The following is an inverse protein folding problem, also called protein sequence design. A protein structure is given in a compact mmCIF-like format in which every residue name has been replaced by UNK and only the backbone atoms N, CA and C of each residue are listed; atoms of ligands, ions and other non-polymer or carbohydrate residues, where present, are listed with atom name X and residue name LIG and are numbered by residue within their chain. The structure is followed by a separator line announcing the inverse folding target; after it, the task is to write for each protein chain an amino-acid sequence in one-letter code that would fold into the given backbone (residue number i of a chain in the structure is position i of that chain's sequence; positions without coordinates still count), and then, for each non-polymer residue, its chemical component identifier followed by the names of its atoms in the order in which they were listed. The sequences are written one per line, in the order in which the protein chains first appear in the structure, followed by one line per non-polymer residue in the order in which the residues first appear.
data_IF_965399659505
#
_entry.id   IF_965399659505
#
_cell.length_a   1.000
_cell.length_b   1.000
_cell.length_c   1.000
_cell.angle_alpha   90.00
_cell.angle_beta   90.00
_cell.angle_gamma   90.00
#
_symmetry.space_group_name_H-M   'P 1'
#
loop_
_entity.id
_entity.type
_entity.pdbx_description
1 polymer ?
#
# COMPACT_ATOMS: atom_id res chain seq x y z
N UNK A 1 -17.87 21.41 -16.51
CA UNK A 1 -16.34 21.60 -16.68
C UNK A 1 -16.11 21.98 -15.14
N UNK A 2 -15.06 21.09 -14.92
CA UNK A 2 -14.87 21.14 -13.24
C UNK A 2 -13.78 21.51 -12.96
N UNK A 3 -13.62 23.09 -12.67
CA UNK A 3 -12.69 23.85 -12.34
C UNK A 3 -11.23 23.16 -11.73
N UNK A 4 -10.41 22.99 -12.16
CA UNK A 4 -8.81 22.51 -11.46
C UNK A 4 -8.64 23.72 -10.69
N UNK A 5 -8.63 23.85 -9.19
CA UNK A 5 -8.14 24.43 -8.15
C UNK A 5 -6.67 24.50 -8.50
N UNK A 6 -5.18 24.91 -8.49
CA UNK A 6 -4.43 25.15 -9.05
C UNK A 6 -3.45 24.82 -7.70
N UNK A 7 -2.65 23.84 -7.81
CA UNK A 7 -1.68 23.42 -6.67
C UNK A 7 -1.00 23.91 -6.47
N UNK A 8 -0.54 24.39 -5.17
CA UNK A 8 0.36 25.04 -4.19
C UNK A 8 1.56 24.57 -4.42
N UNK A 9 2.87 25.24 -3.62
CA UNK A 9 3.96 24.49 -3.40
C UNK A 9 3.75 23.61 -2.41
N UNK A 10 2.84 23.91 -1.75
CA UNK A 10 2.79 22.97 -0.15
C UNK A 10 1.84 21.78 -0.69
N UNK A 11 1.21 21.83 -1.39
CA UNK A 11 0.49 20.65 -1.75
C UNK A 11 1.31 19.62 -2.71
N UNK A 12 2.40 20.40 -3.53
CA UNK A 12 3.02 19.10 -4.14
C UNK A 12 4.09 18.68 -3.36
N UNK A 13 4.65 19.70 -2.30
CA UNK A 13 5.39 19.14 -1.51
C UNK A 13 5.10 17.65 -0.40
N UNK A 14 3.51 18.00 0.19
CA UNK A 14 2.63 16.90 0.70
C UNK A 14 2.37 15.61 -0.32
N UNK A 15 2.36 15.87 -1.80
CA UNK A 15 2.12 14.68 -2.36
C UNK A 15 3.66 14.06 -2.55
N UNK A 16 4.36 14.32 -2.64
CA UNK A 16 5.95 14.08 -2.81
C UNK A 16 6.22 13.13 -1.52
N UNK A 17 5.93 14.12 -0.51
CA UNK A 17 6.34 13.24 1.01
C UNK A 17 5.04 12.00 0.72
N UNK A 18 3.60 11.95 0.58
CA UNK A 18 2.82 10.63 0.43
C UNK A 18 3.51 9.41 -0.36
N UNK A 19 4.16 10.24 -1.65
CA UNK A 19 4.65 9.03 -2.12
C UNK A 19 5.74 8.58 -1.88
N UNK A 20 6.91 9.23 -1.17
CA UNK A 20 7.88 8.98 -0.20
C UNK A 20 7.50 7.57 0.91
N UNK A 21 6.23 7.77 1.65
CA UNK A 21 5.84 6.85 2.88
C UNK A 21 5.70 5.44 1.78
N UNK A 22 4.76 5.31 0.84
CA UNK A 22 4.47 4.52 -0.29
C UNK A 22 5.81 3.68 -0.64
N UNK A 23 6.91 4.26 -1.56
CA UNK A 23 8.10 4.02 -1.64
C UNK A 23 8.62 3.17 -0.45
N UNK A 24 8.65 3.72 0.82
CA UNK A 24 9.68 3.32 2.15
C UNK A 24 8.74 2.25 2.09
N UNK A 25 7.13 1.58 1.97
CA UNK A 25 6.91 0.58 2.25
C UNK A 25 6.78 -0.67 1.49
N UNK A 26 7.10 0.13 -0.13
CA UNK A 26 7.67 -1.57 -0.96
C UNK A 26 8.92 -1.80 -1.03
N UNK A 27 10.15 -0.80 -0.36
CA UNK A 27 11.16 -1.25 -0.37
C UNK A 27 11.15 -1.92 0.93
N UNK A 28 10.68 -1.46 2.36
CA UNK A 28 10.74 -2.43 3.13
C UNK A 28 10.37 -4.07 2.81
N UNK A 29 9.11 -3.64 2.27
CA UNK A 29 8.61 -5.19 1.98
C UNK A 29 9.75 -6.13 1.16
N UNK A 30 10.21 -5.27 -0.12
CA UNK A 30 11.10 -5.98 -0.71
C UNK A 30 12.48 -6.41 -0.28
N UNK A 31 13.34 -5.40 0.84
CA UNK A 31 14.15 -6.20 1.96
C UNK A 31 13.64 -7.04 2.94
N UNK A 32 12.10 -7.73 3.13
CA UNK A 32 11.64 -8.53 4.06
C UNK A 32 11.68 -7.56 5.44
N UNK A 33 11.90 -6.71 5.71
CA UNK A 33 12.09 -5.83 6.78
C UNK A 33 10.69 -5.33 7.42
N UNK A 34 9.84 -6.11 8.36
CA UNK A 34 8.53 -6.20 9.05
C UNK A 34 8.60 -4.81 9.48
N UNK A 35 9.72 -4.35 10.47
CA UNK A 35 9.45 -2.98 10.91
C UNK A 35 9.46 -1.78 10.39
N UNK A 36 10.47 -2.27 9.06
CA UNK A 36 10.23 -0.81 7.96
C UNK A 36 8.66 -0.87 7.34
N UNK A 37 7.95 -1.96 7.24
CA UNK A 37 6.81 -2.09 6.49
C UNK A 37 5.87 -1.23 7.81
N UNK A 38 5.92 -1.84 8.73
CA UNK A 38 5.09 -1.45 9.72
C UNK A 38 5.39 0.06 10.41
N UNK A 39 6.45 0.71 10.20
CA UNK A 39 6.87 1.67 10.41
C UNK A 39 6.38 3.17 9.58
N UNK A 40 5.84 2.63 8.13
CA UNK A 40 5.04 3.97 7.67
C UNK A 40 4.02 3.99 7.75
N UNK A 41 3.01 3.21 8.72
CA UNK A 41 2.21 3.50 9.32
C UNK A 41 1.51 4.12 10.45
N UNK A 42 0.56 4.58 11.27
CA UNK A 42 0.38 5.32 11.91
C UNK A 42 0.25 3.97 13.41
N UNK A 43 -0.35 4.55 14.34
CA UNK A 43 0.52 3.63 16.43
C UNK A 43 -1.03 2.89 15.84
N UNK A 44 -2.22 3.22 15.47
CA UNK A 44 -3.64 2.74 15.04
C UNK A 44 -4.41 2.36 14.08
N UNK A 45 -3.07 2.23 13.23
CA UNK A 45 -3.59 1.60 11.97
C UNK A 45 -4.45 0.51 11.62
N UNK A 46 -4.61 0.53 10.19
CA UNK A 46 -5.36 -0.63 10.09
C UNK A 46 -4.69 -0.96 8.77
N UNK A 47 -4.21 -2.33 8.22
CA UNK A 47 -4.32 -2.97 7.24
C UNK A 47 -5.30 -4.27 7.03
N UNK A 48 -5.67 -4.35 5.61
CA UNK A 48 -6.85 -5.28 5.09
C UNK A 48 -6.85 -5.36 3.95
N UNK A 49 -6.90 -6.85 3.83
CA UNK A 49 -7.54 -7.70 2.50
C UNK A 49 -8.49 -8.53 2.86
N UNK A 50 -9.47 -8.64 1.67
CA UNK A 50 -10.46 -9.26 1.72
C UNK A 50 -10.06 -10.86 1.70
N UNK A 51 -8.61 -10.98 0.85
CA UNK A 51 -8.46 -12.60 0.94
C UNK A 51 -7.86 -13.03 1.98
N UNK A 52 -7.02 -12.12 2.83
CA UNK A 52 -6.33 -12.33 3.65
C UNK A 52 -6.36 -11.90 5.50
N UNK A 53 -7.31 -11.13 5.40
CA UNK A 53 -7.63 -10.43 6.53
C UNK A 53 -7.90 -9.14 7.29
N UNK A 54 -7.55 -8.89 8.14
CA UNK A 54 -7.65 -7.23 8.68
C UNK A 54 -6.79 -7.42 10.22
N UNK A 55 -5.31 -6.36 10.43
CA UNK A 55 -4.68 -6.46 11.03
C UNK A 55 -4.34 -4.72 11.47
N UNK A 56 -4.82 -4.95 12.96
CA UNK A 56 -5.16 -3.37 13.41
C UNK A 56 -3.61 -2.84 14.21
N UNK A 57 -3.17 -1.82 14.44
CA UNK A 57 -1.91 -1.40 14.62
C UNK A 57 -0.65 -1.88 14.41
N UNK A 58 -0.35 -1.16 14.62
CA UNK A 58 1.37 -1.20 14.28
C UNK A 58 2.71 -2.68 14.87
N UNK A 59 1.84 -2.86 15.96
CA UNK A 59 2.78 -4.09 16.24
C UNK A 59 2.14 -5.07 15.79
N UNK A 60 0.78 -5.39 15.88
CA UNK A 60 0.23 -6.55 14.97
C UNK A 60 0.52 -7.00 13.29
N UNK A 61 0.55 -5.23 13.04
CA UNK A 61 1.28 -5.42 11.76
C UNK A 61 2.24 -5.76 11.37
N UNK A 62 3.56 -5.78 12.01
CA UNK A 62 4.86 -6.04 11.83
C UNK A 62 5.33 -7.55 12.26
N UNK A 63 4.21 -8.07 13.30
CA UNK A 63 4.08 -9.30 13.43
C UNK A 63 3.60 -9.99 12.42
N UNK A 64 2.58 -9.78 11.78
CA UNK A 64 1.81 -10.31 10.46
C UNK A 64 2.97 -10.27 9.48
N UNK A 65 3.45 -9.24 8.73
CA UNK A 65 4.86 -8.94 7.98
C UNK A 65 5.72 -10.32 8.49
N UNK A 66 6.28 -9.85 9.28
CA UNK A 66 7.54 -11.08 10.00
C UNK A 66 6.97 -12.57 9.38
N UNK A 67 5.80 -12.91 10.09
CA UNK A 67 5.65 -14.51 9.72
C UNK A 67 5.17 -14.35 7.79
N UNK A 68 4.50 -13.23 7.51
CA UNK A 68 4.63 -13.62 5.90
C UNK A 68 5.87 -13.77 4.86
N UNK A 69 6.32 -12.62 5.48
CA UNK A 69 7.51 -12.68 4.77
C UNK A 69 8.89 -13.30 5.24
N UNK A 70 8.78 -14.32 6.21
CA UNK A 70 9.37 -15.41 6.16
C UNK A 70 9.31 -16.71 5.31
N UNK A 71 8.25 -16.77 4.62
CA UNK A 71 8.21 -17.99 3.52
C UNK A 71 8.52 -17.11 2.61
N UNK A 72 9.59 -16.58 2.40
CA UNK A 72 9.90 -16.32 0.70
C UNK A 72 11.63 -15.98 0.76
N UNK A 73 11.90 -17.15 -0.56
CA UNK A 73 13.65 -16.81 -0.71
C UNK A 73 13.89 -15.85 -0.96
N UNK A 74 12.95 -15.38 -1.96
CA UNK A 74 12.85 -13.82 -2.67
C UNK A 74 11.50 -13.05 -2.61
N UNK A 75 11.48 -11.42 -2.08
CA UNK A 75 10.22 -10.84 -2.60
C UNK A 75 10.33 -9.66 -3.41
N UNK A 76 9.77 -8.98 -4.14
CA UNK A 76 9.84 -7.83 -4.55
C UNK A 76 8.60 -7.50 -4.80
N UNK A 77 8.57 -5.99 -4.26
CA UNK A 77 7.60 -5.16 -4.87
C UNK A 77 7.57 -3.84 -5.27
N UNK A 78 7.17 -4.19 -6.76
CA UNK A 78 7.21 -2.88 -7.51
C UNK A 78 5.93 -2.00 -7.14
N UNK A 79 5.82 -0.72 -7.64
CA UNK A 79 4.76 0.31 -7.70
C UNK A 79 4.59 0.87 -9.15
N UNK A 80 3.72 0.22 -9.85
CA UNK A 80 3.06 0.41 -11.47
C UNK A 80 2.59 1.85 -11.55
N UNK A 81 1.71 2.15 -11.22
CA UNK A 81 1.17 3.72 -11.25
C UNK A 81 0.75 4.01 -9.80
N UNK A 82 0.10 5.27 -8.72
CA UNK A 82 -0.37 5.86 -8.19
C UNK A 82 -0.67 7.08 -8.26
N UNK A 83 -1.95 7.06 -7.46
CA UNK A 83 -2.83 8.76 -7.47
C UNK A 83 -2.55 9.02 -6.12
N UNK A 84 -2.44 10.49 -5.98
CA UNK A 84 -2.60 10.86 -4.36
C UNK A 84 -3.81 12.08 -4.42
N UNK A 85 -4.94 12.17 -3.67
CA UNK A 85 -5.48 13.36 -3.42
C UNK A 85 -5.49 13.87 -2.44
N UNK A 86 -5.05 14.95 -2.04
CA UNK A 86 -4.98 15.89 -1.11
C UNK A 86 -6.54 16.02 -0.66
N UNK A 87 -6.95 16.03 0.96
CA UNK A 87 -8.57 16.43 1.21
C UNK A 87 -8.46 18.33 1.20
N UNK A 88 -9.48 18.48 0.71
CA UNK A 88 -9.37 20.38 0.62
C UNK A 88 -10.07 21.03 1.44
N UNK A 89 -10.86 19.69 2.59
CA UNK A 89 -11.42 20.35 3.32
C UNK A 89 -10.63 20.47 4.93
N UNK A 90 -9.11 19.01 4.85
CA UNK A 90 -8.21 18.91 5.67
C UNK A 90 -7.24 18.49 5.13
N UNK A 91 -6.00 19.46 5.83
CA UNK A 91 -4.71 19.81 5.17
C UNK A 91 -3.91 18.48 5.20
N UNK A 92 -4.54 17.96 6.52
CA UNK A 92 -3.41 16.77 7.02
C UNK A 92 -4.04 15.56 6.99
N UNK A 93 -4.94 15.07 5.45
CA UNK A 93 -5.75 14.08 5.20
C UNK A 93 -5.21 14.09 3.81
N UNK A 94 -5.11 13.23 3.24
CA UNK A 94 -5.19 12.91 1.42
C UNK A 94 -5.67 10.85 1.50
N UNK A 95 -6.28 10.84 0.33
CA UNK A 95 -6.46 9.53 -0.12
C UNK A 95 -5.57 9.29 -1.37
N UNK A 96 -4.78 7.62 -1.90
CA UNK A 96 -4.54 7.33 -2.77
C UNK A 96 -4.85 6.14 -3.54
N UNK A 97 -4.64 5.92 -4.57
CA UNK A 97 -4.37 4.91 -5.03
C UNK A 97 -3.32 4.19 -5.57
N UNK A 98 -2.98 3.06 -5.38
CA UNK A 98 -2.07 2.23 -6.09
C UNK A 98 -1.86 0.82 -7.05
N UNK A 99 -1.51 0.58 -7.76
CA UNK A 99 -1.32 -0.29 -8.48
C UNK A 99 0.04 -1.00 -8.70
N UNK A 100 0.44 -2.21 -8.04
CA UNK A 100 1.72 -3.00 -7.41
C UNK A 100 1.81 -4.23 -8.13
N UNK A 101 2.82 -4.49 -8.12
CA UNK A 101 3.34 -5.64 -8.41
C UNK A 101 4.03 -6.94 -7.78
N UNK A 102 3.90 -7.38 -7.22
CA UNK A 102 4.44 -8.23 -6.36
C UNK A 102 5.10 -9.87 -6.70
N UNK A 103 6.53 -10.21 -6.89
CA UNK A 103 6.71 -11.18 -7.37
C UNK A 103 8.33 -11.71 -6.56
N UNK A 104 7.71 -12.84 -6.31
CA UNK A 104 8.94 -13.70 -5.44
C UNK A 104 8.93 -15.47 -5.57
N UNK A 105 9.85 -15.80 -4.64
CA UNK A 105 9.94 -17.19 -4.81
C UNK A 105 9.74 -17.72 -3.41
N UNK A 106 8.78 -18.50 -3.27
CA UNK A 106 8.36 -19.02 -1.91
C UNK A 106 9.71 -20.33 -1.13
N UNK A 107 9.66 -20.49 -0.12
CA UNK A 107 10.38 -21.48 0.48
C UNK A 107 10.50 -22.75 -0.33
N UNK A 108 9.44 -22.93 -0.49
CA UNK A 108 9.39 -24.25 -1.51
C UNK A 108 9.62 -24.36 -2.93
N UNK A 109 10.54 -23.05 -3.56
CA UNK A 109 10.34 -23.13 -4.46
C UNK A 109 9.40 -22.87 -5.65
N UNK A 110 7.98 -22.69 -5.60
CA UNK A 110 6.99 -21.98 -6.16
C UNK A 110 7.30 -20.41 -6.02
N UNK A 111 6.97 -19.82 -7.66
CA UNK A 111 7.23 -18.80 -8.35
C UNK A 111 5.38 -18.29 -7.81
N UNK A 112 5.63 -16.84 -7.49
CA UNK A 112 4.02 -16.22 -7.50
C UNK A 112 4.49 -14.77 -7.98
N UNK A 113 3.67 -14.22 -8.55
CA UNK A 113 3.33 -12.86 -8.77
C UNK A 113 1.45 -12.57 -8.78
N UNK A 114 1.81 -11.28 -8.38
CA UNK A 114 0.88 -10.72 -8.03
C UNK A 114 0.42 -9.35 -8.19
N UNK A 115 -0.44 -9.12 -9.23
CA UNK A 115 -1.16 -8.31 -9.33
C UNK A 115 -2.03 -7.25 -8.45
N UNK A 116 -2.00 -6.56 -7.66
CA UNK A 116 -3.17 -5.98 -7.11
C UNK A 116 -3.20 -3.97 -6.68
N UNK A 117 -4.34 -4.06 -6.14
CA UNK A 117 -3.93 -2.25 -5.72
C UNK A 117 -4.51 -2.16 -4.42
N UNK A 118 -3.58 -1.11 -3.49
CA UNK A 118 -4.05 -0.28 -2.57
C UNK A 118 -4.90 0.55 -2.79
N UNK A 119 -5.55 0.82 -1.80
CA UNK A 119 -6.20 2.29 -1.69
C UNK A 119 -6.11 2.32 0.38
N UNK A 120 -5.51 3.89 -0.24
CA UNK A 120 -5.11 4.21 1.08
C UNK A 120 -5.50 5.58 0.98
N UNK A 121 -5.68 5.63 2.97
CA UNK A 121 -6.13 6.70 3.94
C UNK A 121 -4.31 7.24 4.53
N UNK A 122 -4.04 8.43 4.20
CA UNK A 122 -2.81 8.71 4.65
C UNK A 122 -3.77 9.77 5.95
N UNK A 123 -2.92 10.61 6.58
CA UNK A 123 -2.80 10.61 7.99
C UNK A 123 -1.54 11.94 7.96
N UNK A 124 -1.53 13.41 9.01
CA UNK A 124 -0.25 14.18 9.27
C UNK A 124 -0.21 14.00 10.21
N UNK A 125 0.85 13.34 11.22
CA UNK A 125 0.88 13.31 12.80
C UNK A 125 1.88 13.95 12.86
N UNK A 126 2.36 15.00 13.92
CA UNK A 126 3.35 15.36 13.86
C UNK A 126 4.35 15.68 12.92
N UNK A 127 4.01 16.77 11.96
CA UNK A 127 4.11 17.00 10.33
C UNK A 127 4.77 15.65 10.03
N UNK A 128 4.63 14.54 10.26
CA UNK A 128 4.82 13.23 9.19
C UNK A 128 3.98 12.73 8.40
N UNK A 129 3.57 12.74 7.09
CA UNK A 129 2.75 11.88 7.01
C UNK A 129 2.87 10.41 6.64
N UNK A 130 1.55 9.47 7.12
CA UNK A 130 1.41 8.07 7.48
C UNK A 130 0.85 7.22 7.03
N UNK A 131 0.57 6.35 6.28
CA UNK A 131 -0.65 5.31 6.55
C UNK A 131 -1.77 5.30 7.37
N UNK A 132 -2.65 6.07 7.28
CA UNK A 132 -3.72 5.57 8.45
C UNK A 132 -4.42 4.28 8.29
N UNK A 133 -5.09 4.09 6.77
CA UNK A 133 -5.49 2.62 7.07
C UNK A 133 -5.34 2.41 5.35
N UNK A 134 -4.79 1.02 4.83
CA UNK A 134 -4.41 0.08 3.49
C UNK A 134 -5.76 -0.87 3.50
N UNK A 135 -6.09 -0.91 2.75
CA UNK A 135 -7.02 -2.07 1.68
C UNK A 135 -5.81 -2.90 0.30
N UNK A 136 -5.58 -3.86 0.51
CA UNK A 136 -5.27 -4.35 -0.47
C UNK A 136 -6.07 -5.67 -1.19
N UNK A 137 -6.73 -5.14 -2.16
CA UNK A 137 -6.99 -6.05 -3.27
C UNK A 137 -6.10 -7.08 -4.32
N UNK A 138 -6.04 -8.02 -4.30
CA UNK A 138 -5.22 -8.69 -5.67
C UNK A 138 -6.04 -8.69 -6.68
N UNK A 139 -5.85 -8.59 -7.70
CA UNK A 139 -6.57 -8.43 -9.35
C UNK A 139 -5.90 -9.35 -10.48
N UNK A 140 -4.59 -10.17 -10.17
CA UNK A 140 -3.82 -10.90 -11.00
C UNK A 140 -3.55 -11.99 -10.19
N UNK A 141 -3.51 -13.50 -10.55
CA UNK A 141 -2.14 -13.78 -9.56
C UNK A 141 -1.81 -15.03 -10.59
N UNK A 142 -0.64 -14.74 -10.69
CA UNK A 142 0.19 -16.21 -11.46
C UNK A 142 0.78 -17.25 -10.71
N UNK A 143 0.58 -18.18 -10.38
CA UNK A 143 1.37 -19.35 -10.08
C UNK A 143 2.00 -20.09 -10.49
N UNK A 144 3.05 -20.35 -10.82
CA UNK A 144 3.72 -21.45 -11.49
C UNK A 144 3.14 -21.24 -12.99
N UNK A 145 2.31 -22.14 -13.82
CA UNK A 145 1.43 -22.30 -14.96
C UNK A 145 0.43 -21.46 -14.84
N UNK A 146 0.12 -21.26 -13.63
CA UNK A 146 -2.00 -20.73 -13.79
C UNK A 146 -1.83 -19.78 -13.34
N UNK A 147 -2.92 -18.80 -14.51
CA UNK A 147 -3.30 -17.58 -14.18
C UNK A 147 -4.99 -17.01 -13.50
N UNK A 148 -4.65 -16.65 -12.74
CA UNK A 148 -5.92 -16.11 -11.65
C UNK A 148 -6.48 -15.13 -11.64
N UNK A 149 -7.47 -13.89 -12.14
CA UNK A 149 -8.22 -12.77 -12.67
C UNK A 149 -9.16 -13.17 -11.33
N UNK A 150 -9.34 -11.46 -10.88
CA UNK A 150 -10.36 -11.54 -10.27
C UNK A 150 -10.50 -9.95 -10.33
N UNK A 151 -12.21 -9.31 -9.92
CA UNK A 151 -12.83 -8.29 -10.44
C UNK A 151 -12.14 -7.04 -9.75
N UNK A 152 -12.44 -5.54 -10.17
CA UNK A 152 -11.33 -4.85 -9.55
C UNK A 152 -12.90 -4.61 -8.28
N UNK A 153 -12.40 -4.03 -7.20
CA UNK A 153 -13.14 -3.85 -6.03
C UNK A 153 -14.33 -3.00 -6.16
N UNK A 154 -15.71 -3.12 -6.21
CA UNK A 154 -16.57 -2.22 -6.45
C UNK A 154 -17.18 -1.28 -5.05
N UNK A 155 -16.96 -2.15 -3.57
CA UNK A 155 -16.85 -1.04 -2.52
C UNK A 155 -15.68 -0.36 -1.83
N UNK A 156 -15.23 0.55 -2.61
CA UNK A 156 -13.94 1.68 -2.91
C UNK A 156 -14.17 2.78 -2.46
N UNK A 157 -13.49 3.56 -2.16
CA UNK A 157 -13.89 5.24 -2.25
C UNK A 157 -13.09 5.52 -3.86
N UNK A 158 -13.85 5.79 -4.49
CA UNK A 158 -13.60 7.15 -6.05
C UNK A 158 -12.67 7.45 -5.79
N UNK A 159 -11.51 7.42 -6.53
CA UNK A 159 -10.01 8.38 -5.93
C UNK A 159 -9.93 8.76 -8.13
N UNK A 160 -9.78 10.54 -7.79
CA UNK A 160 -10.00 11.21 -9.13
C UNK A 160 -10.69 11.30 -9.89
#
# INVERSE_FOLDING_TARGET
MTETVPRTRDDLADEIEIRAVVHRYADASSRRDPVGVAGVFTADCEWHSPAIGTHTGRDALASFFGTMLEDWNAFIQGLLSGVVILDGADPDRATGRWFVEETGQQSGGATLIVSGVYHDEYVREAGTWRIRRRRYDPLLIRADDTVTAMPYPTDVPEIG
#
